data_IF_599959347725
#
_entry.id   IF_599959347725
#
_cell.length_a   1.000
_cell.length_b   1.000
_cell.length_c   1.000
_cell.angle_alpha   90.00
_cell.angle_beta   90.00
_cell.angle_gamma   90.00
#
_symmetry.space_group_name_H-M   'P 1'
#
loop_
_entity.id
_entity.type
_entity.pdbx_description
1 polymer ?
#
# COMPACT_ATOMS: atom_id res chain seq x y z
N UNK A 1 1.82 7.51 24.13
CA UNK A 1 1.85 6.55 25.58
C UNK A 1 1.27 5.52 25.53
N UNK A 2 0.07 5.85 25.80
CA UNK A 2 -1.28 4.87 25.59
C UNK A 2 -1.05 3.74 24.60
N UNK A 3 -0.92 3.62 23.40
CA UNK A 3 -0.57 2.42 22.17
C UNK A 3 0.31 1.38 23.16
N UNK A 4 1.68 2.29 23.73
CA UNK A 4 3.15 1.77 23.94
C UNK A 4 2.06 0.32 25.58
N UNK A 5 1.34 1.22 26.37
CA UNK A 5 0.81 0.37 27.43
C UNK A 5 -0.22 -0.70 26.82
N UNK A 6 -1.10 -0.29 25.64
CA UNK A 6 -1.80 -1.52 25.48
C UNK A 6 -0.44 -2.83 24.71
N UNK A 7 0.62 -2.18 24.22
CA UNK A 7 1.41 -3.20 23.55
C UNK A 7 2.03 -4.37 24.99
N UNK A 8 2.27 -3.61 25.76
CA UNK A 8 2.72 -4.48 27.16
C UNK A 8 1.58 -4.87 28.02
N UNK A 9 0.57 -5.26 27.14
CA UNK A 9 -1.00 -5.93 28.00
C UNK A 9 -1.47 -4.99 29.19
N UNK A 10 -0.97 -4.12 29.43
CA UNK A 10 -1.39 -3.51 30.57
C UNK A 10 -2.99 -2.16 30.00
N UNK A 11 -3.84 -2.68 29.92
CA UNK A 11 -5.23 -2.22 29.36
C UNK A 11 -5.75 -1.48 29.76
N UNK A 12 -6.14 -1.38 31.50
CA UNK A 12 -6.78 -0.43 31.92
C UNK A 12 -5.81 1.04 32.23
N UNK A 13 -3.95 1.00 32.17
CA UNK A 13 -4.07 1.86 32.24
C UNK A 13 -4.10 2.59 30.40
N UNK A 14 -3.34 1.92 29.90
CA UNK A 14 -3.61 2.22 28.33
C UNK A 14 -5.10 3.01 28.39
N UNK A 15 -6.19 2.63 28.67
CA UNK A 15 -7.58 3.61 28.82
C UNK A 15 -7.35 4.13 29.13
N UNK A 16 -7.14 4.17 30.27
CA UNK A 16 -7.00 5.65 31.29
C UNK A 16 -5.92 6.80 30.79
N UNK A 17 -4.92 6.56 30.25
CA UNK A 17 -4.34 7.35 29.40
C UNK A 17 -5.12 8.10 28.25
N UNK A 18 -5.52 7.31 27.36
CA UNK A 18 -6.00 7.56 26.04
C UNK A 18 -7.26 8.44 26.34
N UNK A 19 -8.30 8.38 27.24
CA UNK A 19 -9.57 8.80 27.63
C UNK A 19 -9.04 10.14 28.15
N UNK A 20 -7.63 10.20 28.66
CA UNK A 20 -6.82 11.92 29.58
C UNK A 20 -6.27 12.46 27.44
N UNK A 21 -5.50 11.78 27.52
CA UNK A 21 -5.25 12.50 25.88
C UNK A 21 -6.58 12.88 24.93
N UNK A 22 -7.52 12.51 24.94
CA UNK A 22 -8.68 12.56 24.28
C UNK A 22 -9.46 13.81 24.46
N UNK A 23 -9.02 13.63 26.16
CA UNK A 23 -10.01 15.10 26.79
C UNK A 23 -8.79 16.24 26.21
N UNK A 24 -7.74 16.07 26.27
CA UNK A 24 -6.97 17.28 26.24
C UNK A 24 -7.24 17.76 24.60
N UNK A 25 -6.88 16.64 23.69
CA UNK A 25 -7.27 16.84 22.12
C UNK A 25 -8.53 17.59 21.73
N UNK A 26 -9.50 16.55 22.22
CA UNK A 26 -10.53 17.82 22.39
C UNK A 26 -11.41 19.12 22.60
N UNK A 27 -10.28 20.06 23.74
CA UNK A 27 -9.80 20.82 24.37
C UNK A 27 -8.90 21.79 22.98
N UNK A 28 -7.99 21.25 22.65
CA UNK A 28 -7.07 21.87 21.81
C UNK A 28 -7.87 22.22 20.49
N UNK A 29 -8.76 21.27 20.10
CA UNK A 29 -9.36 21.40 18.58
C UNK A 29 -8.64 21.43 17.58
N UNK A 30 -7.42 20.54 17.58
CA UNK A 30 -6.79 19.91 16.40
C UNK A 30 -6.80 18.50 16.25
N UNK A 31 -7.34 18.54 14.22
CA UNK A 31 -8.13 17.08 14.11
C UNK A 31 -6.85 16.09 14.16
N UNK A 32 -5.66 16.50 13.90
CA UNK A 32 -4.81 15.48 14.18
C UNK A 32 -4.79 14.90 15.44
N UNK A 33 -4.71 15.55 16.31
CA UNK A 33 -4.58 15.09 17.55
C UNK A 33 -5.80 14.42 18.30
N UNK A 34 -7.13 14.73 18.02
CA UNK A 34 -8.39 14.18 18.32
C UNK A 34 -8.34 12.71 17.37
N UNK A 35 -7.81 13.02 15.89
CA UNK A 35 -8.12 11.69 15.68
C UNK A 35 -7.09 10.18 15.78
N UNK A 36 -5.86 10.91 16.18
CA UNK A 36 -4.90 10.01 16.11
C UNK A 36 -4.97 9.68 17.94
N UNK A 37 -5.67 10.56 18.86
CA UNK A 37 -5.82 9.52 19.88
C UNK A 37 -7.46 8.78 19.95
N UNK A 38 -8.78 9.49 19.65
CA UNK A 38 -9.85 8.52 18.91
C UNK A 38 -9.73 7.03 18.39
N UNK A 39 -8.20 7.14 17.42
CA UNK A 39 -7.92 5.51 16.81
C UNK A 39 -7.38 4.67 17.92
N UNK A 40 -6.33 5.28 18.99
CA UNK A 40 -5.98 4.51 20.08
C UNK A 40 -6.79 3.92 20.74
N UNK A 41 -7.80 4.58 21.18
CA UNK A 41 -8.97 4.45 22.29
C UNK A 41 -10.10 3.01 21.03
N UNK A 42 -10.02 3.43 19.85
CA UNK A 42 -10.60 2.32 19.09
C UNK A 42 -9.81 0.83 19.25
N UNK A 43 -8.58 1.21 19.41
CA UNK A 43 -7.23 -0.23 19.81
C UNK A 43 -7.41 -0.66 20.78
N UNK A 44 -8.11 -0.08 21.58
CA UNK A 44 -8.06 -0.64 23.08
C UNK A 44 -9.43 -1.26 23.53
N UNK A 45 -10.52 -0.49 23.38
CA UNK A 45 -11.75 -0.78 23.22
C UNK A 45 -12.01 -2.32 22.69
N UNK A 46 -11.74 -2.25 21.02
CA UNK A 46 -11.99 -3.56 20.15
C UNK A 46 -13.27 -3.49 20.14
N UNK A 47 -13.44 -4.87 19.52
CA UNK A 47 -15.05 -4.72 19.08
C UNK A 47 -15.68 -4.04 18.07
N UNK A 48 -16.85 -3.91 18.45
CA UNK A 48 -17.49 -3.20 17.94
C UNK A 48 -17.60 -1.69 18.65
N UNK A 49 -17.60 -1.93 19.72
CA UNK A 49 -17.19 -0.30 20.13
C UNK A 49 -15.95 0.08 19.53
N UNK A 50 -15.08 -0.26 19.69
CA UNK A 50 -13.80 0.01 18.53
C UNK A 50 -13.72 0.32 17.06
N UNK A 51 -14.54 -0.50 16.27
CA UNK A 51 -14.81 0.12 15.30
C UNK A 51 -15.45 1.18 15.11
N UNK A 52 -16.54 1.48 16.07
CA UNK A 52 -17.24 2.89 15.89
C UNK A 52 -16.23 3.87 16.15
N UNK A 53 -15.42 3.87 17.34
CA UNK A 53 -14.03 5.01 17.27
C UNK A 53 -13.08 5.26 16.34
N UNK A 54 -12.86 4.14 15.91
CA UNK A 54 -11.92 3.86 14.51
C UNK A 54 -12.62 3.97 13.08
N UNK A 55 -14.17 4.28 12.69
CA UNK A 55 -14.62 5.08 11.98
C UNK A 55 -14.40 6.33 12.27
N UNK A 56 -14.64 6.94 13.44
CA UNK A 56 -14.48 8.46 14.02
C UNK A 56 -12.87 9.03 13.63
N UNK A 57 -12.11 8.30 14.31
CA UNK A 57 -11.04 8.79 13.86
C UNK A 57 -10.26 8.80 12.15
N UNK A 58 -11.06 7.78 11.02
CA UNK A 58 -11.25 8.06 10.37
C UNK A 58 -11.67 8.80 9.34
N UNK A 59 -12.59 9.40 9.65
CA UNK A 59 -13.81 10.69 9.05
C UNK A 59 -12.97 11.71 9.49
N UNK A 60 -12.32 12.06 11.36
CA UNK A 60 -11.87 13.19 11.66
C UNK A 60 -10.28 13.35 10.76
N UNK A 61 -9.73 12.24 10.72
CA UNK A 61 -8.37 12.73 10.03
C UNK A 61 -8.72 12.56 8.63
N UNK A 62 -9.50 12.00 7.43
CA UNK A 62 -10.00 12.56 6.54
C UNK A 62 -9.32 14.06 6.10
N UNK A 63 -10.06 14.80 6.60
CA UNK A 63 -9.82 16.47 6.53
C UNK A 63 -8.97 17.02 7.13
N UNK A 64 -7.60 16.43 7.87
CA UNK A 64 -6.50 17.29 8.57
C UNK A 64 -5.45 16.66 7.11
N UNK A 65 -4.30 17.60 7.28
CA UNK A 65 -3.12 17.25 6.66
C UNK A 65 -2.47 15.64 6.89
N UNK A 66 -2.64 15.36 8.07
CA UNK A 66 -2.10 14.40 9.05
C UNK A 66 -2.00 13.19 8.16
N UNK A 67 -1.84 12.48 6.93
CA UNK A 67 -2.11 11.73 6.04
C UNK A 67 -1.69 10.45 5.86
N UNK A 68 -0.28 10.62 7.05
CA UNK A 68 0.45 9.42 8.22
C UNK A 68 -0.72 8.44 8.64
N UNK A 69 -1.14 9.20 9.94
CA UNK A 69 -2.45 9.34 10.55
C UNK A 69 -3.37 8.32 10.01
N UNK A 70 -4.00 9.55 9.13
CA UNK A 70 -4.98 8.73 8.37
C UNK A 70 -5.30 6.85 7.52
N UNK A 71 -3.65 7.42 7.04
CA UNK A 71 -3.37 5.73 6.54
C UNK A 71 -3.28 4.72 7.88
N UNK A 72 -2.79 5.18 8.83
CA UNK A 72 -3.22 4.13 9.96
C UNK A 72 -4.12 3.91 10.55
N UNK A 73 -5.40 5.08 10.19
CA UNK A 73 -6.58 4.82 11.19
C UNK A 73 -7.33 3.71 9.95
N UNK A 74 -7.65 4.15 8.84
CA UNK A 74 -7.91 3.44 7.91
C UNK A 74 -7.20 1.86 7.70
N UNK A 75 -6.11 1.51 8.07
CA UNK A 75 -5.26 0.19 8.30
C UNK A 75 -5.97 -0.38 9.90
N UNK A 76 -5.70 0.46 10.60
CA UNK A 76 -6.60 -0.54 11.99
C UNK A 76 -8.09 -0.92 11.99
N UNK A 77 -9.06 0.48 10.97
CA UNK A 77 -10.61 -0.10 11.21
C UNK A 77 -10.40 -1.27 10.04
N UNK A 78 -9.73 -1.34 8.84
CA UNK A 78 -10.11 -2.48 8.11
C UNK A 78 -9.50 -3.83 8.51
N UNK A 79 -8.18 -4.02 9.63
CA UNK A 79 -8.51 -5.30 9.98
C UNK A 79 -9.39 -5.49 11.49
N UNK A 80 -9.51 -4.14 12.07
CA UNK A 80 -10.82 -4.50 12.71
C UNK A 80 -12.65 -5.08 12.24
N UNK A 81 -12.41 -4.65 11.19
CA UNK A 81 -14.00 -5.07 10.43
C UNK A 81 -13.58 -6.45 10.06
N UNK A 82 -12.22 -7.35 9.38
CA UNK A 82 -11.61 -8.26 9.01
C UNK A 82 -11.67 -9.02 10.70
N UNK A 83 -11.46 -8.59 11.16
CA UNK A 83 -11.90 -9.78 13.41
C UNK A 83 -13.32 -10.09 13.07
N UNK A 84 -14.11 -9.19 12.63
CA UNK A 84 -15.52 -9.09 12.78
C UNK A 84 -16.22 -9.78 11.77
N UNK A 85 -15.36 -10.14 10.87
CA UNK A 85 -15.85 -11.03 9.56
C UNK A 85 -16.75 -9.72 8.87
N UNK A 86 -16.58 -8.57 9.04
CA UNK A 86 -16.74 -7.82 7.78
C UNK A 86 -16.48 -7.52 6.48
N UNK A 87 -16.34 -8.51 6.07
CA UNK A 87 -15.19 -8.69 5.20
C UNK A 87 -15.30 -7.71 3.49
N UNK A 88 -16.47 -7.15 3.38
CA UNK A 88 -16.34 -6.51 2.49
C UNK A 88 -16.03 -5.20 2.50
N UNK A 89 -15.86 -4.22 3.80
CA UNK A 89 -15.70 -3.12 4.34
C UNK A 89 -14.46 -3.07 4.55
N UNK A 90 -13.98 -4.12 5.67
CA UNK A 90 -12.38 -4.75 5.50
C UNK A 90 -11.62 -4.70 4.56
N UNK A 91 -11.68 -5.03 2.94
CA UNK A 91 -11.21 -4.65 2.10
C UNK A 91 -11.16 -3.42 1.14
N UNK A 92 -11.99 -2.63 1.65
CA UNK A 92 -12.30 -0.75 0.96
C UNK A 92 -11.73 -0.52 1.70
N UNK A 93 -11.46 -0.86 3.36
CA UNK A 93 -10.74 0.65 3.97
C UNK A 93 -9.53 0.08 3.64
N UNK A 94 -8.84 -1.01 3.53
CA UNK A 94 -7.32 -1.54 4.19
C UNK A 94 -6.75 -0.94 1.87
N UNK A 95 -7.85 -1.01 1.37
CA UNK A 95 -7.30 -0.41 -0.21
C UNK A 95 -6.78 0.70 0.11
N UNK A 96 -8.17 1.88 0.22
CA UNK A 96 -7.32 3.20 0.94
C UNK A 96 -6.51 3.29 1.62
N UNK A 97 -6.15 2.63 2.41
CA UNK A 97 -5.32 2.78 3.42
C UNK A 97 -3.87 2.40 2.97
N UNK A 98 -3.39 0.97 1.80
CA UNK A 98 -2.49 0.69 1.07
C UNK A 98 -2.12 1.88 0.07
N UNK A 99 -3.40 2.42 -0.45
CA UNK A 99 -3.11 3.48 -1.25
C UNK A 99 -2.32 5.02 -0.56
N UNK A 100 -3.02 5.21 0.82
CA UNK A 100 -2.59 6.78 1.04
C UNK A 100 -1.26 6.37 1.75
N UNK A 101 -1.03 4.88 2.24
CA UNK A 101 0.07 5.07 2.88
C UNK A 101 1.27 4.61 1.75
N UNK A 102 0.91 3.71 0.51
CA UNK A 102 2.35 4.42 -0.34
C UNK A 102 2.49 5.98 -0.91
N UNK A 103 1.28 6.82 -1.02
CA UNK A 103 1.68 7.94 -1.19
C UNK A 103 2.36 8.75 -0.76
N UNK A 104 2.28 8.31 0.54
CA UNK A 104 2.78 8.75 1.51
C UNK A 104 3.95 8.63 2.30
N UNK A 105 4.93 7.68 1.54
CA UNK A 105 5.89 6.95 1.66
C UNK A 105 6.07 5.72 3.18
N UNK A 106 4.53 5.77 3.57
CA UNK A 106 4.51 4.45 4.60
C UNK A 106 4.67 2.99 4.46
N UNK A 107 6.12 2.79 3.63
CA UNK A 107 5.42 1.41 3.21
C UNK A 107 5.46 0.15 3.99
N UNK A 108 6.36 0.50 4.71
CA UNK A 108 5.97 -1.24 6.24
C UNK A 108 4.30 -1.03 6.59
N UNK A 109 3.68 0.10 6.24
CA UNK A 109 1.99 0.30 7.21
C UNK A 109 1.36 -0.08 5.96
N UNK A 110 1.42 -0.27 4.44
CA UNK A 110 0.99 -0.33 2.77
C UNK A 110 1.30 -2.06 2.67
N UNK A 111 2.26 -2.94 3.23
CA UNK A 111 2.74 -4.12 3.51
C UNK A 111 1.83 -4.94 4.42
N UNK A 112 1.63 -4.22 5.73
CA UNK A 112 1.05 -4.38 6.60
C UNK A 112 -0.45 -4.83 6.45
N UNK A 113 -1.33 -3.55 5.65
CA UNK A 113 -2.55 -3.50 5.16
C UNK A 113 -2.54 -4.63 3.94
N UNK A 114 -1.86 -5.35 2.83
CA UNK A 114 -1.52 -5.95 1.99
C UNK A 114 -1.53 -7.28 2.56
N UNK A 115 -1.24 -7.60 3.91
CA UNK A 115 -1.34 -8.63 4.47
C UNK A 115 -2.83 -8.78 5.28
N UNK A 116 -3.04 -8.17 6.21
CA UNK A 116 -4.43 -8.08 6.13
C UNK A 116 -5.88 -8.62 5.45
N UNK A 117 -5.71 -7.82 3.75
CA UNK A 117 -6.33 -8.25 3.09
C UNK A 117 -6.40 -9.58 2.18
N UNK A 118 -5.08 -9.96 2.59
CA UNK A 118 -4.91 -11.20 1.95
C UNK A 118 -5.59 -12.24 3.17
N UNK A 119 -5.29 -12.20 4.65
CA UNK A 119 -6.27 -12.80 5.98
C UNK A 119 -7.56 -12.48 5.58
N UNK A 120 -8.24 -11.73 4.75
CA UNK A 120 -9.55 -11.90 4.20
C UNK A 120 -10.30 -12.62 3.19
N UNK A 121 -9.36 -13.77 2.77
CA UNK A 121 -9.62 -14.66 1.76
C UNK A 121 -9.53 -13.93 0.28
N UNK A 122 -8.94 -12.51 0.35
CA UNK A 122 -8.90 -12.11 -0.83
C UNK A 122 -7.60 -12.31 -1.50
N UNK A 123 -7.36 -13.04 -2.73
CA UNK A 123 -5.89 -12.78 -3.67
C UNK A 123 -5.81 -11.73 -3.80
N UNK A 124 -4.67 -10.95 -2.95
CA UNK A 124 -4.23 -9.86 -3.15
C UNK A 124 -4.20 -9.21 -4.84
N UNK A 125 -5.02 -7.87 -5.11
CA UNK A 125 -4.47 -7.66 -6.45
C UNK A 125 -3.44 -7.44 -6.70
N UNK A 126 -2.53 -7.85 -7.19
CA UNK A 126 -1.33 -7.21 -7.28
C UNK A 126 -1.77 -5.81 -8.02
N UNK A 127 -1.21 -4.56 -7.15
CA UNK A 127 -1.30 -3.48 -7.72
C UNK A 127 -0.38 -3.59 -8.62
N UNK A 128 -0.81 -3.33 -9.98
CA UNK A 128 -0.33 -2.81 -11.58
C UNK A 128 1.01 -1.62 -10.25
N UNK A 129 1.61 -1.87 -10.04
CA UNK A 129 3.10 -0.54 -10.40
C UNK A 129 3.21 -0.62 -11.56
N UNK A 130 2.68 0.60 -12.26
CA UNK A 130 3.27 1.09 -13.93
C UNK A 130 4.33 1.43 -13.84
N UNK A 131 5.12 0.99 -14.83
CA UNK A 131 6.38 1.40 -15.24
C UNK A 131 7.88 0.12 -15.11
N UNK A 132 8.81 0.54 -15.03
CA UNK A 132 10.12 -0.20 -15.28
C UNK A 132 9.95 -0.83 -13.96
N UNK A 133 9.80 -0.33 -12.61
CA UNK A 133 9.88 -1.42 -11.01
C UNK A 133 8.73 -2.17 -10.84
N UNK A 134 7.69 -1.95 -11.75
CA UNK A 134 6.57 -2.84 -11.96
C UNK A 134 6.70 -4.18 -12.90
N UNK A 135 8.05 -4.21 -13.57
CA UNK A 135 9.17 -5.79 -14.21
C UNK A 135 9.15 -6.63 -13.43
N UNK A 136 9.15 -7.55 -13.70
CA UNK A 136 9.51 -8.88 -12.83
C UNK A 136 11.11 -8.63 -13.98
N UNK A 137 12.07 -9.48 -13.09
CA UNK A 137 13.69 -9.65 -13.78
C UNK A 137 13.51 -10.78 -14.75
N UNK A 138 12.63 -11.58 -14.90
CA UNK A 138 12.25 -11.66 -16.55
C UNK A 138 11.06 -11.37 -17.32
N UNK A 139 10.59 -10.32 -17.13
CA UNK A 139 9.41 -9.28 -17.96
C UNK A 139 10.83 -8.05 -18.49
N UNK A 140 11.55 -8.08 -17.77
CA UNK A 140 12.79 -6.95 -18.39
C UNK A 140 13.51 -7.05 -18.97
N UNK A 141 13.82 -8.67 -19.17
CA UNK A 141 14.80 -9.58 -19.86
C UNK A 141 14.72 -9.68 -21.15
N UNK A 142 13.21 -9.81 -21.18
CA UNK A 142 12.32 -10.48 -22.37
C UNK A 142 12.59 -8.92 -22.82
N UNK A 143 11.48 -7.92 -22.30
CA UNK A 143 11.20 -6.71 -23.14
C UNK A 143 12.75 -5.91 -23.60
N UNK A 144 13.67 -5.89 -22.26
CA UNK A 144 15.14 -5.42 -23.00
C UNK A 144 15.34 -6.14 -24.66
N UNK A 145 15.84 -7.40 -24.74
CA UNK A 145 15.79 -7.95 -25.73
C UNK A 145 14.66 -8.20 -27.15
N UNK A 146 13.77 -7.70 -26.90
CA UNK A 146 12.63 -7.41 -27.63
C UNK A 146 12.88 -5.73 -28.29
N UNK A 147 13.04 -4.83 -27.42
CA UNK A 147 13.28 -3.27 -27.64
C UNK A 147 14.69 -3.76 -28.39
N UNK A 148 16.00 -4.44 -28.29
CA UNK A 148 17.06 -4.68 -28.97
C UNK A 148 16.82 -5.27 -30.97
N UNK A 149 15.23 -5.15 -31.18
CA UNK A 149 15.04 -5.78 -32.37
C UNK A 149 15.02 -7.41 -32.54
N UNK A 150 15.06 -8.03 -31.39
CA UNK A 150 15.04 -9.50 -31.48
C UNK A 150 13.56 -10.44 -31.86
N UNK A 151 13.31 -10.94 -32.64
CA UNK A 151 12.41 -11.43 -32.63
C UNK A 151 11.95 -12.62 -31.44
N UNK A 152 10.47 -12.79 -31.63
CA UNK A 152 10.18 -13.87 -30.24
C UNK A 152 10.94 -15.40 -30.29
N UNK A 153 11.27 -15.42 -31.83
CA UNK A 153 11.46 -16.94 -31.64
C UNK A 153 13.16 -17.11 -31.56
N UNK A 154 13.58 -15.84 -31.62
CA UNK A 154 15.30 -15.68 -31.02
C UNK A 154 15.37 -15.37 -29.75
N UNK A 155 14.15 -14.47 -28.84
CA UNK A 155 14.50 -14.24 -27.31
C UNK A 155 14.20 -16.19 -26.97
N UNK A 156 13.57 -16.54 -27.66
CA UNK A 156 12.48 -18.28 -27.07
C UNK A 156 14.34 -18.74 -26.99
N UNK A 157 15.31 -19.08 -28.38
CA UNK A 157 16.16 -19.27 -28.49
C UNK A 157 17.42 -19.06 -27.08
N UNK A 158 17.27 -18.08 -26.97
CA UNK A 158 18.66 -16.97 -25.75
C UNK A 158 18.09 -17.49 -24.80
N UNK A 159 17.05 -17.13 -24.69
CA UNK A 159 16.51 -17.71 -22.87
C UNK A 159 16.38 -19.20 -22.61
N UNK A 160 16.13 -19.91 -23.58
CA UNK A 160 16.05 -21.30 -23.56
C UNK A 160 14.63 -21.50 -22.88
N UNK A 161 13.71 -20.88 -23.47
CA UNK A 161 12.17 -20.99 -23.19
C UNK A 161 11.30 -20.97 -24.51
N UNK A 162 9.85 -21.33 -24.11
CA UNK A 162 8.88 -21.12 -25.62
C UNK A 162 8.45 -20.16 -26.28
N UNK A 163 8.17 -19.82 -27.09
CA UNK A 163 7.68 -18.95 -27.68
C UNK A 163 6.55 -17.97 -27.13
N UNK A 164 6.02 -18.96 -26.27
CA UNK A 164 4.17 -18.61 -25.77
C UNK A 164 4.86 -18.49 -24.80
N UNK A 165 5.68 -18.44 -24.18
CA UNK A 165 6.48 -17.94 -22.56
C UNK A 165 6.57 -16.44 -22.96
N UNK A 166 7.36 -16.20 -24.15
CA UNK A 166 7.85 -15.00 -24.39
C UNK A 166 6.91 -14.03 -24.61
N UNK A 167 5.82 -14.41 -25.13
CA UNK A 167 4.37 -13.69 -25.56
C UNK A 167 4.32 -13.33 -24.51
N UNK A 168 3.50 -14.07 -23.37
CA UNK A 168 3.25 -14.23 -22.06
C UNK A 168 3.95 -12.60 -21.86
N UNK A 169 5.52 -12.77 -21.20
CA UNK A 169 6.07 -12.02 -20.55
C UNK A 169 6.24 -10.60 -21.34
N UNK A 170 5.80 -10.61 -22.56
CA UNK A 170 5.61 -9.08 -23.60
C UNK A 170 4.07 -8.26 -23.00
N UNK A 171 3.80 -9.49 -23.30
CA UNK A 171 2.05 -9.07 -23.00
C UNK A 171 1.78 -8.61 -21.69
N UNK A 172 2.50 -9.02 -20.41
CA UNK A 172 2.34 -8.59 -19.06
C UNK A 172 3.34 -7.11 -19.27
N UNK A 173 4.71 -6.97 -19.59
CA UNK A 173 5.15 -5.93 -19.79
C UNK A 173 4.85 -4.86 -20.53
N UNK A 174 4.01 -5.16 -21.17
CA UNK A 174 3.34 -4.32 -22.09
C UNK A 174 2.23 -3.07 -21.33
N UNK A 175 1.11 -4.43 -20.67
CA UNK A 175 0.83 -3.59 -19.53
C UNK A 175 0.87 -3.12 -18.42
N UNK A 176 2.25 -2.84 -17.84
CA UNK A 176 2.82 -2.40 -16.90
C UNK A 176 3.40 -1.06 -17.34
N UNK A 177 3.89 -1.40 -19.13
CA UNK A 177 4.77 -0.18 -19.13
C UNK A 177 3.48 0.84 -19.82
N UNK A 178 2.47 0.40 -19.75
CA UNK A 178 1.19 1.28 -20.04
C UNK A 178 1.66 1.61 -21.95
N UNK A 179 2.02 0.90 -22.16
CA UNK A 179 2.53 0.93 -24.15
C UNK A 179 1.39 -0.17 -24.98
N UNK A 180 1.08 -0.16 -26.17
CA UNK A 180 0.36 -0.93 -26.21
C UNK A 180 0.90 -1.57 -27.76
N UNK A 181 2.46 -1.46 -28.25
CA UNK A 181 3.05 -2.16 -29.41
C UNK A 181 4.63 -2.34 -29.00
N UNK A 182 5.33 -2.93 -29.46
CA UNK A 182 6.58 -3.23 -29.60
C UNK A 182 8.03 -2.03 -30.04
N UNK A 183 7.31 -1.40 -30.63
CA UNK A 183 7.86 -0.04 -31.11
C UNK A 183 7.92 1.10 -30.55
N UNK A 184 6.84 0.75 -29.25
CA UNK A 184 7.36 2.20 -27.80
C UNK A 184 8.24 1.02 -26.91
N UNK A 185 8.46 0.28 -26.75
CA UNK A 185 9.59 -0.57 -25.95
C UNK A 185 11.15 0.19 -25.59
N UNK A 186 11.34 0.66 -26.79
CA UNK A 186 12.82 1.81 -26.62
C UNK A 186 12.62 2.63 -25.60
N UNK A 187 11.50 3.85 -26.01
CA UNK A 187 11.23 4.79 -25.13
C UNK A 187 10.52 4.38 -23.77
N UNK A 188 9.98 3.29 -23.66
CA UNK A 188 9.75 2.95 -22.44
C UNK A 188 10.84 2.95 -21.42
N UNK A 189 11.58 1.94 -22.21
CA UNK A 189 12.52 1.81 -21.44
C UNK A 189 13.61 2.31 -20.97
N UNK A 190 13.84 3.64 -21.79
CA UNK A 190 14.46 5.33 -22.04
C UNK A 190 14.71 5.78 -21.22
N UNK A 191 13.10 5.88 -20.70
CA UNK A 191 12.78 7.04 -20.17
C UNK A 191 12.72 7.21 -18.52
N UNK A 192 13.25 6.04 -18.25
CA UNK A 192 13.69 5.03 -16.38
C UNK A 192 15.08 5.18 -16.19
N UNK A 193 15.86 5.69 -17.03
CA UNK A 193 17.50 5.26 -16.62
C UNK A 193 17.45 6.62 -15.57
N UNK A 194 18.15 6.70 -14.59
CA UNK A 194 18.31 7.91 -13.71
C UNK A 194 19.69 8.56 -14.54
N UNK A 195 19.11 9.92 -14.78
CA UNK A 195 20.55 10.69 -15.45
C UNK A 195 21.57 10.71 -14.59
N UNK A 196 22.74 9.59 -14.35
CA UNK A 196 24.22 10.05 -14.29
C UNK A 196 24.58 11.49 -14.71
N UNK A 197 24.19 12.27 -13.78
CA UNK A 197 24.96 13.72 -13.66
C UNK A 197 26.61 13.08 -14.35
N UNK A 198 27.08 13.88 -15.47
CA UNK A 198 28.30 14.02 -15.19
C UNK A 198 29.04 14.73 -14.37
N UNK A 199 29.84 14.28 -13.97
CA UNK A 199 31.32 14.89 -12.51
C UNK A 199 31.81 15.73 -13.86
N UNK A 200 32.08 16.98 -13.73
CA UNK A 200 32.92 17.60 -14.38
C UNK A 200 33.83 18.04 -13.31
N UNK A 201 35.10 17.52 -13.64
CA UNK A 201 36.44 17.45 -13.45
C UNK A 201 36.72 18.88 -13.47
#
# INVERSE_FOLDING_TARGET
>A
AAEGLRRLGRNDEARALADEELALARRWGDPHTVGASVRVLGLIEGGEAGIRLLREAVEVLAGSEARVEHAHALVDLGAALRRANQRTEARERLREGVDLARRVGALGLAERANEEIAATGARPRKVLQTGLDALTASERRVAQLAADGMSNKEIAQTLFVTIKTVEVHLSHAYRKLEISSRAQLDKALLISAPRSTPTSA
#
